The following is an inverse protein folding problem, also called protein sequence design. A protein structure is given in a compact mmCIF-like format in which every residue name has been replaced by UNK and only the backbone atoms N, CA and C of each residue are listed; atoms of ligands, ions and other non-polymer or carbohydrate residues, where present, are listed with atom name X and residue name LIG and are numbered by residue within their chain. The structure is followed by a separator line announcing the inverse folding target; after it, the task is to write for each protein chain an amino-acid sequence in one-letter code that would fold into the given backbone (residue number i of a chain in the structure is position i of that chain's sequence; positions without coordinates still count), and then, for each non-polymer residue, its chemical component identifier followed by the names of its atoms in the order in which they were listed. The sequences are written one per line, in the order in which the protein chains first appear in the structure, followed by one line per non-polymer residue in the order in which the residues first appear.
data_IF_366661615211
#
_entry.id   IF_366661615211
#
_cell.length_a   1.000
_cell.length_b   1.000
_cell.length_c   1.000
_cell.angle_alpha   90.00
_cell.angle_beta   90.00
_cell.angle_gamma   90.00
#
_symmetry.space_group_name_H-M   'P 1'
#
loop_
_entity.id
_entity.type
_entity.pdbx_description
1 polymer ?
#
# COMPACT_ATOMS: atom_id res chain seq x y z
N UNK A 1 -7.39 7.66 -6.74
CA UNK A 1 -7.11 6.55 -6.06
C UNK A 1 -7.80 6.23 -4.78
N UNK A 2 -7.56 4.95 -3.85
CA UNK A 2 -8.10 4.75 -3.18
C UNK A 2 -8.60 5.60 -2.16
N UNK A 3 -9.18 5.63 -1.52
CA UNK A 3 -9.94 6.85 -0.48
C UNK A 3 -9.87 8.01 -0.82
N UNK A 4 -10.18 8.15 -2.18
CA UNK A 4 -10.49 9.95 -2.65
C UNK A 4 -12.10 9.77 -2.39
N UNK A 5 -11.89 11.31 -1.57
CA UNK A 5 -13.52 11.62 -1.31
C UNK A 5 -14.01 12.44 -2.59
N UNK A 6 -15.10 11.45 -2.82
CA UNK A 6 -15.89 12.05 -4.79
C UNK A 6 -16.66 13.47 -4.06
N UNK A 7 -16.68 14.63 -4.34
CA UNK A 7 -17.55 15.95 -3.91
C UNK A 7 -18.62 16.61 -5.00
N UNK A 8 -18.72 15.51 -6.30
CA UNK A 8 -19.90 15.53 -6.85
C UNK A 8 -20.41 14.32 -6.87
N UNK A 9 -21.71 14.20 -7.31
CA UNK A 9 -23.01 12.90 -7.72
C UNK A 9 -23.04 12.41 -9.35
N UNK A 10 -23.09 11.20 -9.89
CA UNK A 10 -23.31 10.95 -10.87
C UNK A 10 -24.51 12.11 -11.51
N UNK A 11 -24.14 12.43 -12.64
CA UNK A 11 -25.45 13.38 -13.16
C UNK A 11 -25.30 14.57 -12.82
N UNK A 12 -24.55 15.15 -11.84
CA UNK A 12 -24.18 16.51 -11.42
C UNK A 12 -23.76 17.47 -12.52
N UNK A 13 -23.96 18.97 -12.60
CA UNK A 13 -23.56 19.46 -14.12
C UNK A 13 -22.44 20.63 -13.02
N UNK A 14 -20.99 20.51 -13.88
CA UNK A 14 -19.53 20.33 -13.08
C UNK A 14 -19.27 22.38 -14.31
N UNK A 15 -18.58 22.99 -13.62
CA UNK A 15 -18.01 24.22 -14.46
C UNK A 15 -16.93 23.75 -14.24
N UNK A 16 -16.23 24.17 -15.71
CA UNK A 16 -14.36 24.39 -15.20
C UNK A 16 -13.71 25.31 -13.92
N UNK A 17 -12.99 24.10 -13.16
CA UNK A 17 -12.57 24.84 -12.37
C UNK A 17 -12.92 23.71 -11.01
N UNK A 18 -14.05 23.15 -10.54
CA UNK A 18 -14.98 22.45 -9.87
C UNK A 18 -13.99 21.61 -9.69
N UNK A 19 -13.87 21.44 -7.86
CA UNK A 19 -13.45 20.15 -8.20
C UNK A 19 -14.15 19.11 -7.87
N UNK A 20 -13.53 18.02 -8.39
CA UNK A 20 -14.51 17.09 -8.91
C UNK A 20 -14.00 15.90 -7.50
N UNK A 21 -12.99 15.21 -6.77
CA UNK A 21 -12.51 14.90 -5.94
C UNK A 21 -11.51 15.22 -5.27
N UNK A 22 -11.19 14.83 -3.77
CA UNK A 22 -10.07 15.17 -3.39
C UNK A 22 -9.81 13.87 -2.23
N UNK A 23 -7.95 14.07 -2.27
CA UNK A 23 -7.78 13.03 -1.24
C UNK A 23 -6.00 13.80 -1.27
N UNK A 24 -6.10 12.81 -0.45
CA UNK A 24 -4.59 12.99 0.55
C UNK A 24 -3.56 11.91 0.05
N UNK A 25 -2.59 12.46 -0.48
CA UNK A 25 -1.22 11.72 -0.80
C UNK A 25 -0.67 11.27 -0.42
N UNK A 26 -0.13 11.62 0.60
CA UNK A 26 0.50 11.33 2.08
C UNK A 26 0.54 10.33 2.59
N UNK A 27 -0.77 9.41 2.53
CA UNK A 27 -1.39 8.71 3.26
C UNK A 27 -2.61 7.69 2.55
N UNK A 28 -1.84 6.32 2.94
CA UNK A 28 -2.99 5.43 2.32
C UNK A 28 -3.80 5.11 3.42
N UNK A 29 -5.06 5.42 3.57
CA UNK A 29 -6.46 5.32 4.55
C UNK A 29 -6.69 3.76 4.26
N UNK A 30 -6.91 3.22 5.21
CA UNK A 30 -7.44 2.04 5.53
C UNK A 30 -9.19 2.14 6.45
N UNK A 31 -9.85 1.91 4.75
CA UNK A 31 -11.58 2.72 5.17
C UNK A 31 -12.27 1.34 5.35
N UNK A 32 -13.30 1.32 5.87
CA UNK A 32 -14.23 0.50 6.05
C UNK A 32 -15.54 0.01 4.98
N UNK A 33 -15.69 -1.39 4.85
CA UNK A 33 -16.85 -1.15 3.77
C UNK A 33 -18.27 -1.47 4.65
N UNK A 34 -18.01 -1.15 5.64
CA UNK A 34 -19.15 -1.76 6.37
C UNK A 34 -19.84 -0.86 7.59
N UNK A 35 -20.86 -0.93 7.81
CA UNK A 35 -20.81 -0.10 9.03
C UNK A 35 -21.14 -1.26 10.52
N UNK A 36 -20.55 -0.96 11.36
CA UNK A 36 -20.19 -1.66 12.43
C UNK A 36 -19.60 -0.57 13.71
N UNK A 37 -19.22 -1.40 14.97
CA UNK A 37 -18.77 -0.78 16.29
C UNK A 37 -17.13 -1.39 16.19
N UNK A 38 -16.58 -0.83 15.98
CA UNK A 38 -15.17 -0.91 16.36
C UNK A 38 -14.57 -1.45 17.98
N UNK A 39 -13.51 -2.70 17.53
CA UNK A 39 -12.98 -3.29 18.80
C UNK A 39 -11.69 -3.11 18.51
N UNK A 40 -10.58 -2.97 19.75
CA UNK A 40 -9.12 -3.22 19.45
C UNK A 40 -8.92 -4.19 19.79
N UNK A 41 -7.87 -4.75 19.04
CA UNK A 41 -7.36 -6.13 18.96
C UNK A 41 -5.80 -6.00 19.54
N UNK A 42 -5.16 -6.81 20.54
CA UNK A 42 -3.65 -6.22 20.38
C UNK A 42 -3.52 -4.89 20.34
N UNK A 43 -3.84 -3.93 20.87
CA UNK A 43 -3.45 -2.81 20.56
C UNK A 43 -3.17 -2.23 21.87
N UNK A 44 -2.31 -2.34 22.61
CA UNK A 44 -1.82 -2.03 23.88
C UNK A 44 -1.17 -0.50 24.14
N UNK A 45 -1.40 0.17 25.13
CA UNK A 45 -0.98 1.07 24.95
C UNK A 45 0.40 0.88 25.75
N UNK A 46 1.52 1.75 25.43
CA UNK A 46 3.27 1.86 25.38
C UNK A 46 3.59 0.37 24.80
N UNK A 47 3.25 -0.52 24.42
CA UNK A 47 3.09 -1.81 24.14
C UNK A 47 3.52 -2.64 22.17
N UNK A 48 2.37 -1.70 22.03
CA UNK A 48 1.72 -1.97 20.52
C UNK A 48 1.27 -0.48 19.86
N UNK A 49 0.96 0.10 21.02
CA UNK A 49 0.57 1.44 20.49
C UNK A 49 1.28 2.30 21.57
N UNK A 50 1.74 3.45 20.86
CA UNK A 50 2.00 4.77 21.12
C UNK A 50 1.34 6.61 20.95
N UNK A 51 1.08 7.24 22.32
CA UNK A 51 0.82 8.42 21.62
C UNK A 51 1.74 9.30 21.70
N UNK A 52 1.57 10.03 20.40
CA UNK A 52 2.92 10.77 19.53
C UNK A 52 1.70 12.23 19.40
N UNK A 53 2.25 13.43 20.32
CA UNK A 53 1.91 14.71 19.88
C UNK A 53 3.07 15.19 18.59
N UNK A 54 2.23 15.99 17.47
CA UNK A 54 2.66 16.34 16.23
C UNK A 54 3.13 17.97 16.83
N UNK A 55 4.24 18.39 16.99
CA UNK A 55 5.07 19.44 17.77
C UNK A 55 4.51 20.62 17.18
N UNK A 56 3.92 19.96 15.29
CA UNK A 56 3.69 21.32 14.66
C UNK A 56 1.69 21.67 14.87
N UNK A 57 1.57 20.51 14.95
CA UNK A 57 0.10 20.86 14.51
C UNK A 57 -0.61 20.72 16.45
N UNK A 58 0.43 20.34 17.03
CA UNK A 58 -0.32 20.00 18.96
C UNK A 58 -1.54 18.68 18.82
N UNK A 59 -1.81 18.15 18.10
CA UNK A 59 -2.59 16.80 17.90
C UNK A 59 -2.00 15.68 18.21
N UNK A 60 -2.17 15.09 19.21
CA UNK A 60 -2.01 13.63 19.69
C UNK A 60 -2.56 12.70 18.53
N UNK A 61 -1.88 11.97 18.14
CA UNK A 61 -1.69 10.73 17.21
C UNK A 61 -1.30 9.66 18.10
N UNK A 62 -2.33 8.38 17.55
CA UNK A 62 -2.33 7.08 18.15
C UNK A 62 -1.73 6.44 17.25
N UNK A 63 -0.49 6.11 16.85
CA UNK A 63 0.53 5.64 16.31
C UNK A 63 1.52 3.56 16.79
N UNK A 64 0.50 3.19 15.87
CA UNK A 64 1.31 1.65 15.73
C UNK A 64 2.25 1.48 15.97
N UNK A 65 3.63 0.41 16.93
CA UNK A 65 4.52 0.41 16.38
C UNK A 65 4.79 -1.35 17.26
N UNK A 66 6.05 -1.80 16.94
CA UNK A 66 5.91 -3.25 17.18
C UNK A 66 6.22 -3.53 18.59
N UNK A 67 5.98 -4.73 18.68
CA UNK A 67 5.73 -5.19 20.09
C UNK A 67 7.37 -5.34 20.84
N UNK A 68 7.55 -3.79 21.76
CA UNK A 68 8.46 -3.16 22.26
C UNK A 68 9.28 -4.23 23.30
N UNK A 69 8.35 -5.36 23.86
CA UNK A 69 8.71 -6.18 24.76
C UNK A 69 9.52 -7.60 24.76
N UNK A 70 9.62 -7.85 23.09
CA UNK A 70 10.34 -8.73 22.76
C UNK A 70 10.20 -10.28 23.14
N UNK A 71 9.20 -10.38 24.52
CA UNK A 71 8.90 -11.87 24.67
C UNK A 71 8.32 -12.82 23.54
N UNK A 72 8.77 -13.60 23.66
CA UNK A 72 8.70 -14.80 22.37
C UNK A 72 7.62 -15.58 22.71
N UNK A 73 6.83 -14.85 23.95
CA UNK A 73 5.74 -15.72 24.18
C UNK A 73 4.30 -15.38 23.87
N UNK A 74 4.12 -13.89 23.50
CA UNK A 74 2.67 -13.22 22.69
C UNK A 74 3.31 -12.61 21.69
N UNK A 75 2.75 -13.04 20.34
CA UNK A 75 2.83 -12.43 18.62
C UNK A 75 2.15 -11.82 19.16
N UNK A 76 2.10 -10.35 19.51
CA UNK A 76 0.85 -9.59 19.71
C UNK A 76 0.33 -9.10 18.07
N UNK A 77 -0.44 -9.12 17.47
CA UNK A 77 -0.81 -8.76 15.95
C UNK A 77 -1.86 -7.50 16.16
N UNK A 78 -1.44 -6.33 16.27
CA UNK A 78 -2.33 -5.19 15.85
C UNK A 78 -3.41 -5.06 14.97
N UNK A 79 -4.79 -5.32 15.87
CA UNK A 79 -5.88 -4.84 14.63
C UNK A 79 -7.17 -4.64 14.95
N UNK A 80 -7.58 -4.03 13.96
CA UNK A 80 -9.20 -3.58 14.16
C UNK A 80 -10.14 -4.93 13.96
N UNK A 81 -11.22 -4.52 14.89
CA UNK A 81 -12.04 -5.47 14.01
C UNK A 81 -13.80 -4.78 14.37
N UNK A 82 -14.42 -4.78 13.45
CA UNK A 82 -15.66 -4.73 13.18
C UNK A 82 -16.39 -5.30 13.36
N UNK A 83 -17.44 -5.14 14.42
CA UNK A 83 -18.48 -6.09 14.59
C UNK A 83 -19.82 -5.21 14.18
N UNK A 84 -20.03 -6.24 13.12
CA UNK A 84 -21.64 -5.93 12.23
C UNK A 84 -22.69 -5.57 13.09
N UNK A 85 -23.31 -4.12 12.81
CA UNK A 85 -24.88 -4.26 13.59
C UNK A 85 -25.47 -5.20 12.46
N UNK A 86 -25.79 -6.16 12.95
CA UNK A 86 -26.66 -6.97 12.32
C UNK A 86 -25.99 -9.01 12.14
N UNK A 87 -26.74 -9.21 10.64
CA UNK A 87 -26.30 -11.07 10.56
C UNK A 87 -25.11 -11.08 9.85
N UNK A 88 -24.30 -10.06 10.00
CA UNK A 88 -23.03 -10.15 8.96
C UNK A 88 -21.69 -10.32 9.80
N UNK A 89 -20.94 -11.16 9.02
CA UNK A 89 -19.32 -12.05 9.80
C UNK A 89 -18.95 -10.47 10.46
N UNK A 90 -18.05 -10.67 11.23
CA UNK A 90 -16.64 -9.94 11.81
C UNK A 90 -15.47 -9.39 10.46
N UNK A 91 -15.64 -7.92 10.38
CA UNK A 91 -14.57 -7.87 9.70
C UNK A 91 -12.86 -7.90 10.68
N UNK A 92 -12.18 -8.01 9.48
CA UNK A 92 -10.89 -7.77 10.62
C UNK A 92 -10.12 -6.96 9.89
N UNK A 93 -9.23 -5.48 10.03
CA UNK A 93 -8.20 -4.79 9.31
C UNK A 93 -7.16 -4.87 10.02
N UNK A 94 -6.00 -5.78 9.65
CA UNK A 94 -4.97 -5.53 10.39
C UNK A 94 -4.12 -4.26 10.28
N UNK A 95 -3.25 -3.66 11.27
CA UNK A 95 -2.80 -2.94 11.47
C UNK A 95 -1.21 -2.80 11.22
N UNK A 96 -0.41 -2.12 10.12
CA UNK A 96 0.95 -2.02 9.83
C UNK A 96 1.48 -1.52 10.83
N UNK A 97 3.34 -1.43 11.06
CA UNK A 97 3.66 -0.50 12.02
C UNK A 97 3.72 0.79 11.41
N UNK A 98 3.59 2.08 12.18
CA UNK A 98 3.73 3.20 11.77
C UNK A 98 1.83 3.80 11.28
N UNK A 99 1.08 2.60 11.42
CA UNK A 99 -0.44 3.05 11.18
C UNK A 99 -0.71 4.29 12.52
N UNK A 100 -1.54 5.26 11.76
CA UNK A 100 -1.78 6.38 12.59
C UNK A 100 -3.47 6.06 12.63
N UNK A 101 -3.80 5.25 13.80
CA UNK A 101 -5.47 5.06 14.03
C UNK A 101 -5.85 6.52 14.73
N UNK A 102 -7.34 6.45 13.22
CA UNK A 102 -8.02 7.53 13.69
C UNK A 102 -9.00 7.03 14.12
N UNK A 103 -9.60 6.35 14.60
CA UNK A 103 -10.88 5.85 15.53
C UNK A 103 -10.51 5.01 17.17
N UNK A 104 -11.43 5.19 17.65
CA UNK A 104 -11.71 5.19 19.13
C UNK A 104 -12.37 3.52 19.27
N UNK A 105 -11.73 3.23 20.31
CA UNK A 105 -12.26 1.82 20.83
C UNK A 105 -13.75 1.81 21.33
N UNK A 106 -14.73 1.24 21.15
CA UNK A 106 -16.27 1.34 21.04
C UNK A 106 -16.88 1.73 19.65
N UNK A 107 -15.98 2.94 19.10
CA UNK A 107 -16.76 4.43 18.69
C UNK A 107 -17.79 2.98 16.86
N UNK A 108 -18.92 3.44 16.76
CA UNK A 108 -19.89 3.37 15.43
C UNK A 108 -18.99 3.73 14.26
N UNK A 109 -18.95 2.92 13.16
CA UNK A 109 -18.52 3.57 11.80
C UNK A 109 -19.61 3.29 10.97
N UNK A 110 -19.42 3.71 9.94
CA UNK A 110 -20.48 3.87 8.73
C UNK A 110 -19.30 3.32 7.70
N UNK A 111 -19.88 3.06 6.75
CA UNK A 111 -19.30 2.55 5.34
C UNK A 111 -18.66 3.66 4.54
N UNK A 112 -17.28 3.38 4.22
CA UNK A 112 -16.39 4.59 3.61
C UNK A 112 -15.54 5.23 4.94
N UNK A 113 -15.68 5.19 6.04
CA UNK A 113 -15.40 6.08 7.31
C UNK A 113 -13.86 4.97 7.38
N UNK A 114 -12.94 6.36 7.49
CA UNK A 114 -11.35 5.89 7.30
C UNK A 114 -10.94 5.66 8.96
N UNK A 115 -10.40 4.12 9.41
CA UNK A 115 -10.12 3.61 10.16
C UNK A 115 -8.54 3.90 10.48
N UNK A 116 -7.54 3.98 9.65
CA UNK A 116 -6.67 4.35 10.13
C UNK A 116 -5.50 4.37 8.89
N UNK A 117 -4.75 5.47 8.93
CA UNK A 117 -3.85 6.24 7.82
C UNK A 117 -2.73 5.37 7.75
N UNK A 118 -2.22 5.31 6.75
CA UNK A 118 -0.70 4.64 7.12
C UNK A 118 0.25 5.83 6.24
N UNK A 119 1.19 6.04 6.98
CA UNK A 119 2.03 7.18 5.58
C UNK A 119 2.64 6.59 5.00
N UNK A 120 2.29 7.28 3.83
CA UNK A 120 3.38 6.59 2.62
C UNK A 120 4.44 7.64 2.92
N UNK A 121 5.89 6.35 2.98
CA UNK A 121 6.76 6.88 3.19
C UNK A 121 7.03 7.87 1.76
N UNK A 122 7.01 8.75 2.43
CA UNK A 122 7.06 10.09 1.21
C UNK A 122 8.83 9.72 0.79
N UNK A 123 8.96 9.51 -0.01
CA UNK A 123 10.04 9.40 -0.87
C UNK A 123 11.26 9.98 -0.40
N UNK A 124 11.75 9.99 0.84
CA UNK A 124 12.78 10.66 1.74
C UNK A 124 14.05 9.98 0.66
N UNK A 125 14.49 8.82 0.19
CA UNK A 125 15.44 8.21 -0.21
C UNK A 125 14.93 8.41 -1.95
N UNK A 126 13.88 8.99 -2.89
CA UNK A 126 13.89 9.42 -4.27
C UNK A 126 15.00 10.30 -4.65
N UNK A 127 15.48 10.75 -3.39
CA UNK A 127 15.87 12.25 -3.43
C UNK A 127 17.65 12.40 -3.77
N UNK A 128 18.34 11.33 -3.31
CA UNK A 128 19.65 11.09 -3.26
C UNK A 128 20.00 9.78 -4.24
N UNK A 129 19.50 9.27 -4.98
CA UNK A 129 19.83 8.64 -6.10
C UNK A 129 19.70 8.73 -7.40
N UNK A 130 18.65 9.94 -7.76
CA UNK A 130 17.12 10.05 -8.53
C UNK A 130 18.26 11.17 -9.23
N UNK A 131 18.97 10.79 -10.26
CA UNK A 131 19.94 11.28 -11.61
C UNK A 131 19.99 10.43 -12.25
N UNK A 132 21.34 10.71 -12.71
CA UNK A 132 21.72 9.63 -14.41
C UNK A 132 22.34 8.35 -13.43
N UNK A 133 22.62 8.12 -11.79
CA UNK A 133 22.60 6.33 -11.88
C UNK A 133 21.19 5.95 -12.03
N UNK A 134 19.79 6.28 -11.31
CA UNK A 134 18.84 6.11 -11.88
C UNK A 134 18.70 5.70 -13.04
N UNK A 135 18.54 6.32 -14.11
CA UNK A 135 18.26 6.35 -15.50
C UNK A 135 19.33 4.79 -15.69
N UNK A 136 21.00 4.82 -15.28
CA UNK A 136 21.54 3.88 -15.62
C UNK A 136 21.37 2.87 -15.18
N UNK A 137 20.66 2.60 -13.97
CA UNK A 137 20.07 1.35 -13.25
C UNK A 137 18.60 0.83 -14.19
N UNK A 138 18.01 1.52 -14.39
CA UNK A 138 16.81 1.42 -15.33
C UNK A 138 17.24 0.40 -16.77
N UNK A 139 18.25 1.40 -17.45
CA UNK A 139 19.13 0.84 -18.80
C UNK A 139 19.49 -0.50 -18.52
N UNK A 140 20.05 -0.83 -17.66
CA UNK A 140 20.30 -2.04 -16.99
C UNK A 140 19.52 -2.97 -16.23
N UNK A 141 18.25 -2.76 -16.12
CA UNK A 141 17.29 -3.56 -15.58
C UNK A 141 17.61 -4.21 -14.16
N UNK A 142 18.60 -3.23 -13.53
CA UNK A 142 18.92 -3.69 -12.28
C UNK A 142 17.67 -3.96 -10.50
N UNK A 143 17.90 -4.82 -10.36
CA UNK A 143 17.00 -5.15 -9.21
C UNK A 143 17.43 -4.11 -8.43
N UNK A 144 15.86 -3.50 -7.71
CA UNK A 144 15.70 -1.95 -7.08
C UNK A 144 16.17 -2.81 -5.42
N UNK A 145 16.74 -1.99 -4.78
CA UNK A 145 17.10 -2.43 -3.14
C UNK A 145 15.88 -2.67 -2.45
N UNK A 146 15.19 -1.80 -2.47
CA UNK A 146 13.54 -1.78 -2.15
C UNK A 146 12.37 -2.16 -3.12
N UNK A 147 12.52 -3.56 -3.51
CA UNK A 147 11.84 -4.16 -4.37
C UNK A 147 10.55 -4.12 -4.02
N UNK A 148 9.59 -3.93 -4.59
CA UNK A 148 8.09 -4.26 -4.46
C UNK A 148 8.09 -6.01 -4.44
N UNK A 149 6.73 -6.56 -3.94
CA UNK A 149 6.65 -7.62 -4.42
C UNK A 149 5.14 -7.60 -5.14
N UNK A 150 5.01 -8.09 -6.48
CA UNK A 150 3.59 -7.52 -7.58
C UNK A 150 3.05 -9.55 -7.66
N UNK A 151 1.43 -9.18 -7.67
CA UNK A 151 0.57 -10.08 -7.50
C UNK A 151 1.09 -10.85 -8.90
N UNK A 152 1.56 -12.01 -8.96
CA UNK A 152 1.74 -13.41 -10.04
C UNK A 152 0.41 -13.70 -10.95
N UNK A 153 -0.78 -13.95 -10.03
CA UNK A 153 -2.28 -14.21 -10.25
C UNK A 153 -3.02 -13.50 -9.69
N UNK A 154 -4.24 -13.08 -10.46
CA UNK A 154 -5.99 -12.27 -9.64
C UNK A 154 -6.20 -13.23 -8.97
N UNK A 155 -6.83 -12.89 -7.84
CA UNK A 155 -7.27 -13.42 -7.01
C UNK A 155 -7.40 -12.32 -5.91
N UNK A 156 -8.36 -13.76 -4.41
CA UNK A 156 -7.99 -13.33 -3.29
C UNK A 156 -7.18 -13.16 -2.10
N UNK A 157 -6.85 -12.10 -1.57
CA UNK A 157 -5.51 -12.63 -1.21
C UNK A 157 -6.08 -13.14 0.95
N UNK A 158 -5.03 -13.53 1.10
CA UNK A 158 -5.26 -14.19 2.42
C UNK A 158 -4.13 -14.50 3.34
N UNK A 159 -4.17 -14.28 4.27
CA UNK A 159 -2.88 -13.95 5.50
C UNK A 159 -2.48 -15.77 6.10
N UNK A 160 -1.94 -16.66 5.71
CA UNK A 160 -0.99 -17.27 6.21
C UNK A 160 -0.61 -17.65 7.72
N UNK A 161 -0.65 -18.63 8.31
CA UNK A 161 0.66 -18.48 9.73
C UNK A 161 2.02 -18.17 8.95
N UNK A 162 3.01 -16.94 10.10
CA UNK A 162 4.25 -17.04 9.47
C UNK A 162 5.21 -17.88 9.87
N UNK A 163 5.71 -17.69 8.65
CA UNK A 163 7.28 -18.40 8.59
C UNK A 163 8.34 -18.10 8.92
N UNK A 164 9.22 -17.93 10.56
CA UNK A 164 9.97 -17.52 11.02
C UNK A 164 9.84 -15.81 10.99
N UNK A 165 10.77 -15.22 10.44
CA UNK A 165 10.70 -13.76 10.17
C UNK A 165 9.86 -13.20 9.05
N UNK A 166 8.97 -13.91 8.33
CA UNK A 166 8.77 -13.29 7.73
C UNK A 166 7.44 -13.76 7.20
N UNK A 167 6.18 -12.67 7.13
CA UNK A 167 4.70 -13.15 6.82
C UNK A 167 4.60 -13.76 5.53
N UNK A 168 3.45 -14.43 5.47
CA UNK A 168 3.09 -15.57 4.59
C UNK A 168 1.87 -15.26 3.76
N UNK A 169 1.62 -14.59 2.74
CA UNK A 169 0.84 -14.11 2.05
C UNK A 169 0.26 -14.94 0.82
N UNK A 170 -0.87 -15.55 0.93
CA UNK A 170 -1.37 -16.50 -0.24
C UNK A 170 -2.66 -15.90 -0.86
N UNK A 171 -2.21 -15.87 -2.74
CA UNK A 171 -3.84 -15.31 -3.33
C UNK A 171 -4.19 -16.78 -3.85
N UNK A 172 -5.44 -16.73 -3.52
CA UNK A 172 -6.46 -17.63 -4.25
C UNK A 172 -6.84 -17.30 -5.22
N UNK A 173 -6.19 -17.82 -6.84
CA UNK A 173 -6.92 -17.56 -7.87
C UNK A 173 -8.46 -18.22 -8.04
N UNK A 174 -8.83 -17.57 -8.74
CA UNK A 174 -10.80 -17.45 -9.29
C UNK A 174 -11.00 -18.82 -10.16
N UNK A 175 -10.05 -19.40 -10.53
CA UNK A 175 -9.77 -20.14 -11.14
C UNK A 175 -9.90 -21.91 -10.73
N UNK A 176 -9.70 -21.48 -9.58
CA UNK A 176 -10.03 -22.82 -8.67
C UNK A 176 -8.25 -23.30 -8.64
N UNK A 177 -7.06 -22.98 -9.14
CA UNK A 177 -5.97 -23.23 -9.11
C UNK A 177 -5.15 -23.15 -7.80
N UNK A 178 -3.88 -23.48 -7.65
CA UNK A 178 -3.52 -23.82 -6.31
C UNK A 178 -3.22 -22.16 -5.89
N UNK A 179 -3.28 -22.06 -4.71
CA UNK A 179 -2.95 -21.10 -3.86
C UNK A 179 -1.77 -20.38 -4.02
N UNK A 180 -0.88 -18.80 -4.43
CA UNK A 180 0.41 -18.68 -4.68
C UNK A 180 0.71 -18.05 -3.83
N UNK A 181 2.09 -18.42 -2.87
CA UNK A 181 2.16 -18.21 -1.49
C UNK A 181 3.60 -17.14 -2.14
N UNK A 182 3.86 -16.00 -0.89
CA UNK A 182 4.17 -15.06 -1.49
C UNK A 182 4.97 -14.93 0.33
N UNK A 183 6.66 -14.87 0.10
CA UNK A 183 6.96 -14.61 1.86
C UNK A 183 7.46 -13.17 1.73
N UNK A 184 6.85 -12.36 2.38
CA UNK A 184 7.49 -10.90 2.82
C UNK A 184 8.53 -10.97 4.22
N UNK A 185 9.00 -9.79 3.90
CA UNK A 185 9.97 -9.19 5.51
C UNK A 185 8.87 -8.72 6.59
N UNK A 186 9.03 -8.97 8.08
CA UNK A 186 8.14 -8.02 8.83
C UNK A 186 8.48 -6.87 8.86
N UNK A 187 9.35 -6.00 8.43
CA UNK A 187 10.21 -5.02 7.74
C UNK A 187 9.54 -4.12 6.65
N UNK A 188 8.59 -4.98 5.66
CA UNK A 188 7.73 -4.42 4.37
C UNK A 188 6.75 -4.02 4.78
N UNK A 189 5.85 -2.81 4.03
CA UNK A 189 4.75 -2.27 4.67
C UNK A 189 3.62 -3.28 3.52
N UNK A 190 3.13 -3.78 3.95
CA UNK A 190 1.83 -4.46 2.65
C UNK A 190 0.54 -4.04 2.47
N UNK A 191 0.65 -3.28 1.19
CA UNK A 191 -0.49 -2.58 0.98
C UNK A 191 -1.78 -3.00 0.87
N UNK A 192 -1.88 -4.45 0.95
CA UNK A 192 -3.20 -5.12 0.84
C UNK A 192 -3.40 -5.87 2.22
N UNK A 193 -4.83 -5.62 2.33
CA UNK A 193 -5.66 -6.35 3.24
C UNK A 193 -6.15 -7.98 3.15
N UNK A 194 -6.37 -8.92 4.40
CA UNK A 194 -7.13 -9.72 4.22
C UNK A 194 -8.46 -10.05 3.66
N UNK A 195 -8.66 -10.74 2.63
CA UNK A 195 -10.19 -10.65 1.66
C UNK A 195 -10.05 -9.70 0.22
N UNK A 196 -9.00 -8.95 0.52
CA UNK A 196 -8.81 -7.80 -0.60
C UNK A 196 -8.83 -8.94 -1.94
N UNK A 197 -9.32 -8.51 -3.18
CA UNK A 197 -9.32 -8.78 -4.61
C UNK A 197 -8.02 -7.92 -5.30
N UNK A 198 -6.81 -8.99 -5.35
CA UNK A 198 -6.19 -8.14 -6.41
C UNK A 198 -5.72 -9.17 -7.66
N UNK A 199 -5.62 -8.09 -8.99
CA UNK A 199 -5.39 -8.39 -10.30
C UNK A 199 -3.68 -8.30 -10.31
N UNK A 200 -3.53 -9.51 -11.08
CA UNK A 200 -2.48 -9.82 -11.58
C UNK A 200 -1.78 -8.54 -12.30
N UNK A 201 -0.42 -8.22 -11.89
CA UNK A 201 0.65 -7.01 -11.59
C UNK A 201 0.63 -5.99 -10.56
N UNK A 202 -0.38 -6.28 -9.80
CA UNK A 202 -0.78 -5.38 -8.66
C UNK A 202 0.31 -5.84 -7.63
N UNK A 203 0.18 -4.54 -6.71
CA UNK A 203 1.55 -4.28 -5.64
C UNK A 203 0.97 -4.81 -4.40
N UNK A 204 1.46 -5.85 -4.37
CA UNK A 204 1.42 -6.48 -2.66
C UNK A 204 2.14 -5.85 -1.79
N UNK A 205 3.29 -5.49 -2.16
CA UNK A 205 3.98 -4.46 -0.97
C UNK A 205 4.53 -3.67 -1.48
N UNK A 206 4.82 -2.34 -0.94
CA UNK A 206 4.99 -1.22 -1.17
C UNK A 206 6.66 -1.31 -1.96
N UNK A 207 6.96 -0.30 -2.70
CA UNK A 207 8.35 -0.25 -3.53
C UNK A 207 8.43 -0.57 -4.96
N UNK A 208 9.60 -0.04 -5.24
CA UNK A 208 9.62 -0.27 -7.32
C UNK A 208 9.71 -1.61 -7.79
N UNK A 209 8.66 -1.78 -8.76
CA UNK A 209 8.70 -3.28 -9.26
C UNK A 209 9.96 -3.69 -9.84
N UNK A 210 10.50 -4.86 -9.81
CA UNK A 210 11.33 -5.39 -10.59
C UNK A 210 11.25 -5.40 -11.87
N UNK A 211 12.15 -4.86 -12.69
CA UNK A 211 11.66 -4.80 -14.65
C UNK A 211 11.13 -6.11 -14.91
N UNK A 212 12.31 -7.56 -14.49
CA UNK A 212 11.97 -8.54 -14.58
C UNK A 212 10.28 -9.61 -14.38
N UNK A 213 10.04 -8.94 -13.45
CA UNK A 213 8.66 -9.21 -12.60
C UNK A 213 7.77 -8.62 -13.77
N UNK A 214 7.76 -7.69 -14.33
CA UNK A 214 6.83 -7.10 -14.44
C UNK A 214 6.87 -7.58 -15.97
N UNK A 215 7.96 -7.77 -16.85
CA UNK A 215 8.49 -8.65 -17.89
C UNK A 215 7.60 -10.00 -17.88
N UNK A 216 7.56 -11.05 -17.11
CA UNK A 216 6.99 -12.05 -16.07
C UNK A 216 5.61 -11.83 -16.89
N UNK A 217 5.36 -11.19 -15.32
CA UNK A 217 3.80 -11.00 -15.39
C UNK A 217 3.38 -10.03 -16.17
N UNK A 218 3.38 -8.92 -16.33
CA UNK A 218 2.62 -8.15 -17.17
C UNK A 218 3.00 -7.97 -18.57
N UNK A 219 3.83 -8.82 -18.78
CA UNK A 219 4.56 -8.93 -20.95
C UNK A 219 5.33 -7.51 -20.78
N UNK A 220 6.04 -7.37 -22.56
CA UNK A 220 6.56 -6.20 -22.71
C UNK A 220 6.32 -5.01 -22.83
N UNK A 221 4.68 -5.02 -23.31
CA UNK A 221 4.37 -3.55 -23.42
C UNK A 221 4.25 -2.92 -22.24
N UNK A 222 4.00 -3.75 -20.94
CA UNK A 222 3.50 -2.79 -19.86
C UNK A 222 5.04 -2.60 -19.21
N UNK A 223 5.84 -3.45 -19.23
CA UNK A 223 7.58 -3.45 -18.86
C UNK A 223 8.13 -1.91 -19.53
N UNK A 224 7.63 -1.65 -21.01
CA UNK A 224 8.18 -0.54 -21.84
C UNK A 224 7.34 0.55 -20.98
N UNK A 225 6.23 0.76 -21.38
CA UNK A 225 5.70 1.96 -20.80
C UNK A 225 5.97 2.58 -18.99
N UNK A 226 6.44 1.17 -18.14
CA UNK A 226 7.00 1.57 -17.23
C UNK A 226 8.30 1.95 -17.02
N UNK A 227 9.29 1.43 -17.78
CA UNK A 227 10.81 1.99 -18.01
C UNK A 227 10.97 3.71 -18.88
N UNK A 228 9.59 3.89 -19.34
CA UNK A 228 9.56 5.25 -20.16
C UNK A 228 9.34 6.14 -18.90
N UNK A 229 8.16 5.74 -18.47
CA UNK A 229 7.73 6.49 -17.26
C UNK A 229 8.59 6.86 -16.04
N UNK A 230 9.19 5.71 -15.54
CA UNK A 230 10.75 6.15 -14.47
C UNK A 230 11.34 7.27 -15.34
N UNK A 231 12.07 6.71 -16.22
CA UNK A 231 12.64 7.42 -16.68
C UNK A 231 12.90 8.61 -17.33
N UNK A 232 11.23 9.25 -17.82
CA UNK A 232 10.85 10.35 -18.11
C UNK A 232 10.66 11.25 -16.19
N UNK A 233 10.21 10.22 -15.43
CA UNK A 233 10.15 11.39 -14.32
C UNK A 233 11.07 11.36 -13.91
N UNK A 234 12.54 10.88 -13.90
CA UNK A 234 13.83 11.47 -13.77
C UNK A 234 14.07 12.43 -14.46
N UNK A 235 14.05 12.73 -15.78
CA UNK A 235 14.20 13.55 -16.29
C UNK A 235 13.52 14.82 -16.22
N UNK A 236 12.00 14.75 -15.81
CA UNK A 236 11.06 15.93 -15.44
C UNK A 236 11.65 16.80 -13.96
N UNK A 237 12.25 15.78 -13.00
CA UNK A 237 12.33 16.22 -11.56
C UNK A 237 13.75 17.22 -11.96
N UNK A 238 14.25 16.84 -12.93
CA UNK A 238 15.82 17.56 -13.47
C UNK A 238 15.04 19.26 -14.34
N UNK A 239 14.25 18.89 -14.86
CA UNK A 239 13.70 20.08 -15.67
C UNK A 239 13.95 19.88 -17.04
N UNK A 240 14.20 19.35 -17.24
CA UNK A 240 14.90 18.17 -18.83
C UNK A 240 14.03 17.90 -19.30
N UNK A 241 12.97 18.32 -20.59
CA UNK A 241 12.02 17.91 -21.52
C UNK A 241 12.49 17.21 -22.34
N UNK A 242 12.46 15.74 -22.57
CA UNK A 242 12.95 15.13 -24.08
C UNK A 242 11.81 14.71 -24.11
N UNK A 243 11.44 14.29 -25.29
CA UNK A 243 10.00 13.28 -26.01
C UNK A 243 10.23 11.44 -25.96
N UNK A 244 9.46 11.08 -25.69
CA UNK A 244 9.62 9.68 -24.76
C UNK A 244 10.15 8.79 -26.17
N UNK A 245 10.23 9.22 -27.77
CA UNK A 245 10.90 8.27 -28.62
C UNK A 245 12.26 8.24 -28.31
N UNK A 246 13.07 8.96 -28.16
CA UNK A 246 14.43 8.90 -27.98
C UNK A 246 14.34 7.77 -26.95
N UNK A 247 13.55 7.48 -25.47
CA UNK A 247 14.06 6.74 -24.66
C UNK A 247 13.62 4.90 -25.16
N UNK A 248 12.16 5.61 -25.90
CA UNK A 248 11.45 3.93 -26.63
C UNK A 248 12.12 3.44 -27.83
N UNK A 249 13.49 4.13 -28.16
CA UNK A 249 14.19 3.22 -29.27
C UNK A 249 15.27 2.87 -28.31
N UNK A 250 15.66 3.39 -27.21
CA UNK A 250 16.64 2.03 -26.23
C UNK A 250 16.13 1.26 -25.33
N UNK A 251 14.79 1.38 -25.14
CA UNK A 251 14.08 0.24 -24.68
C UNK A 251 14.12 -1.18 -25.47
N UNK A 252 13.52 -0.45 -27.13
CA UNK A 252 13.68 -1.34 -28.01
C UNK A 252 14.66 -2.24 -28.44
N UNK A 253 15.86 -1.79 -28.27
CA UNK A 253 17.13 -2.67 -28.29
C UNK A 253 17.36 -3.41 -26.71
N UNK A 254 16.80 -3.37 -25.77
CA UNK A 254 17.10 -4.34 -24.75
C UNK A 254 15.67 -4.91 -24.67
#
# INVERSE_FOLDING_TARGET
PYGAHLLCESGHIVSRGDRIAEWDPSFSPVITERAGTIRYQDLIENRTMSEQTDESTGISQRVVQDDVSKSKKDDLRPRLTLTAKGKGEDAVYRLATGAIVAVEDGQDVQAGDVLARLPREAAKTRDITGGLPRVAELFEARKPKENAIIAKVSGKVTFMKDYKAKRKIAILPEDGGDPVEYLVPKSKVIDVQEGDYVKRGDNLVGGSPDPHDILEVLGVEALAEYLVAEIQEVYRLQGVKINDKHIEVIVRQM
#
